data_IF_862066643862
#
_entry.id   IF_862066643862
#
_cell.length_a   1.000
_cell.length_b   1.000
_cell.length_c   1.000
_cell.angle_alpha   90.00
_cell.angle_beta   90.00
_cell.angle_gamma   90.00
#
_symmetry.space_group_name_H-M   'P 1'
#
loop_
_entity.id
_entity.type
_entity.pdbx_description
1 polymer ?
#
# COMPACT_ATOMS: atom_id res chain seq x y z
N UNK A 1 -51.03 -8.85 1.50
CA UNK A 1 -49.92 -8.98 1.06
C UNK A 1 -49.44 -8.04 0.49
N UNK A 2 -49.62 -6.54 0.98
CA UNK A 2 -49.05 -5.72 0.56
C UNK A 2 -47.84 -5.02 1.69
N UNK A 3 -48.15 -5.31 2.87
CA UNK A 3 -46.99 -5.17 4.27
C UNK A 3 -45.31 -6.12 4.00
N UNK A 4 -46.38 -6.82 3.29
CA UNK A 4 -44.22 -7.92 2.97
C UNK A 4 -43.49 -7.24 1.94
N UNK A 5 -44.53 -6.50 0.84
CA UNK A 5 -44.10 -5.74 -0.31
C UNK A 5 -42.97 -4.53 0.15
N UNK A 6 -43.68 -3.77 1.13
CA UNK A 6 -43.02 -2.95 1.38
C UNK A 6 -42.13 -3.37 2.16
N UNK A 7 -41.98 -4.25 3.27
CA UNK A 7 -40.68 -3.80 3.89
C UNK A 7 -39.94 -4.88 2.98
N UNK A 8 -40.07 -5.84 2.34
CA UNK A 8 -39.22 -5.55 0.97
C UNK A 8 -38.60 -4.86 0.20
N UNK A 9 -39.24 -4.10 -0.06
CA UNK A 9 -38.67 -2.71 -0.82
C UNK A 9 -37.57 -1.82 -0.01
N UNK A 10 -38.15 -1.24 1.36
CA UNK A 10 -37.83 -0.65 2.55
C UNK A 10 -36.62 -1.64 2.52
N UNK A 11 -35.81 -3.12 2.62
CA UNK A 11 -34.85 -3.87 2.66
C UNK A 11 -33.82 -3.40 1.58
N UNK A 12 -34.48 -3.50 0.69
CA UNK A 12 -33.49 -3.01 -0.92
C UNK A 12 -33.09 -1.72 -0.89
N UNK A 13 -33.57 -0.85 -0.55
CA UNK A 13 -33.58 0.51 -0.17
C UNK A 13 -32.60 0.42 0.97
N UNK A 14 -32.57 -0.24 1.76
CA UNK A 14 -31.50 0.12 3.07
C UNK A 14 -30.12 -0.84 3.00
N UNK A 15 -30.13 -1.53 2.02
CA UNK A 15 -29.22 -2.21 1.81
C UNK A 15 -28.29 -1.56 0.86
N UNK A 16 -28.99 -0.74 -0.08
CA UNK A 16 -28.45 0.24 -1.34
C UNK A 16 -27.58 1.28 -0.91
N UNK A 17 -28.55 2.23 0.28
CA UNK A 17 -28.30 2.74 1.31
C UNK A 17 -27.10 2.43 2.08
N UNK A 18 -26.80 1.18 2.41
CA UNK A 18 -25.65 1.05 3.44
C UNK A 18 -25.02 0.86 2.37
N UNK A 19 -24.56 -0.07 1.48
CA UNK A 19 -23.35 0.05 0.66
C UNK A 19 -23.00 1.85 -0.51
N UNK A 20 -23.72 2.15 -0.57
CA UNK A 20 -23.44 3.59 -0.91
C UNK A 20 -22.75 4.46 0.51
N UNK A 21 -22.96 4.31 1.83
CA UNK A 21 -22.08 4.75 3.06
C UNK A 21 -21.06 4.29 3.28
N UNK A 22 -20.77 2.74 3.14
CA UNK A 22 -19.46 2.07 3.17
C UNK A 22 -18.94 2.68 1.76
N UNK A 23 -18.99 2.66 1.08
CA UNK A 23 -17.93 3.60 -0.24
C UNK A 23 -18.03 4.87 0.48
N UNK A 24 -18.60 5.99 0.46
CA UNK A 24 -18.39 7.18 1.15
C UNK A 24 -17.04 6.96 2.44
N UNK A 25 -17.54 6.46 3.57
CA UNK A 25 -16.66 5.87 4.51
C UNK A 25 -15.69 5.37 4.14
N UNK A 26 -15.43 4.70 2.94
CA UNK A 26 -13.92 4.32 2.34
C UNK A 26 -13.54 5.42 1.76
N UNK A 27 -13.89 6.00 1.34
CA UNK A 27 -13.25 7.52 0.64
C UNK A 27 -13.03 8.07 1.60
N UNK A 28 -14.09 8.41 2.57
CA UNK A 28 -13.65 9.35 3.92
C UNK A 28 -12.21 9.43 4.45
N UNK A 29 -12.17 7.45 4.67
CA UNK A 29 -10.58 7.25 5.26
C UNK A 29 -9.27 7.60 4.74
N UNK A 30 -9.66 7.41 3.49
CA UNK A 30 -8.74 7.38 2.04
C UNK A 30 -8.39 9.15 2.87
N UNK A 31 -8.83 9.85 1.92
CA UNK A 31 -9.11 11.49 2.58
C UNK A 31 -8.34 11.61 4.13
N UNK A 32 -8.58 10.91 4.63
CA UNK A 32 -8.21 11.23 6.38
C UNK A 32 -6.51 10.93 6.43
N UNK A 33 -6.38 9.33 6.02
CA UNK A 33 -5.18 9.43 6.23
C UNK A 33 -4.23 10.12 4.92
N UNK A 34 -4.70 10.71 3.94
CA UNK A 34 -3.77 11.66 3.17
C UNK A 34 -4.05 13.22 3.94
N UNK A 35 -4.79 13.61 4.67
CA UNK A 35 -4.63 14.88 5.47
C UNK A 35 -3.51 14.12 6.76
N UNK A 36 -3.75 13.00 7.30
CA UNK A 36 -2.78 12.93 8.16
C UNK A 36 -1.42 12.97 7.86
N UNK A 37 -0.97 12.21 6.76
CA UNK A 37 0.25 12.03 5.98
C UNK A 37 0.95 13.26 5.72
N UNK A 38 -0.21 14.72 4.98
CA UNK A 38 0.26 16.07 5.00
C UNK A 38 0.61 16.82 6.54
N UNK A 39 -0.26 17.35 7.04
CA UNK A 39 -0.43 17.43 8.45
C UNK A 39 1.27 16.82 9.06
N UNK A 40 1.55 16.06 9.10
CA UNK A 40 3.06 15.27 9.85
C UNK A 40 3.93 16.55 8.16
N UNK A 41 3.79 15.62 6.92
CA UNK A 41 4.72 16.66 6.07
C UNK A 41 4.48 17.98 6.59
N UNK A 42 3.94 19.04 6.67
CA UNK A 42 3.52 20.40 6.86
C UNK A 42 4.73 20.41 8.37
N UNK A 43 4.43 19.69 8.82
CA UNK A 43 5.19 19.75 10.40
C UNK A 43 6.60 19.66 10.16
N UNK A 44 7.25 18.49 9.09
CA UNK A 44 8.72 18.48 8.92
C UNK A 44 9.10 19.43 8.18
N UNK A 45 8.54 20.19 7.13
CA UNK A 45 8.67 21.23 6.18
C UNK A 45 8.91 22.10 6.82
N UNK A 46 8.21 22.68 7.93
CA UNK A 46 8.22 23.68 9.13
C UNK A 46 9.72 23.66 9.89
N UNK A 47 9.89 22.28 10.19
CA UNK A 47 11.42 21.89 10.81
C UNK A 47 12.47 21.86 10.34
N UNK A 48 12.64 21.70 8.60
CA UNK A 48 13.02 21.73 7.77
C UNK A 48 13.49 23.16 7.34
N UNK A 49 12.80 24.18 7.49
CA UNK A 49 13.03 25.57 7.24
C UNK A 49 13.75 26.41 7.83
N UNK A 50 13.22 25.96 9.51
CA UNK A 50 14.12 26.71 11.06
C UNK A 50 15.37 26.01 10.70
N UNK A 51 15.61 24.74 9.90
CA UNK A 51 17.24 23.98 10.05
C UNK A 51 18.14 25.02 9.25
N UNK A 52 17.18 24.95 7.90
CA UNK A 52 17.91 25.91 6.97
C UNK A 52 18.39 27.49 7.15
N UNK A 53 17.42 27.83 7.89
CA UNK A 53 17.78 29.86 8.64
C UNK A 53 18.32 29.83 9.46
N UNK A 54 18.98 28.42 10.28
CA UNK A 54 19.67 28.44 11.18
C UNK A 54 20.93 28.21 11.11
N UNK A 55 21.19 27.10 9.78
CA UNK A 55 22.44 27.13 8.82
C UNK A 55 22.65 28.29 7.81
N UNK A 56 22.35 28.64 7.53
CA UNK A 56 22.57 30.29 6.93
C UNK A 56 23.15 31.46 7.75
N UNK A 57 22.40 31.21 8.76
CA UNK A 57 22.58 32.34 10.20
C UNK A 57 24.17 31.96 10.95
N UNK A 58 24.39 30.71 10.79
CA UNK A 58 25.93 29.88 11.25
C UNK A 58 26.90 29.88 10.09
N UNK A 59 26.67 29.87 8.37
CA UNK A 59 27.47 30.18 7.77
C UNK A 59 27.99 31.89 7.66
N UNK A 60 26.52 32.49 7.96
CA UNK A 60 27.54 34.30 7.96
C UNK A 60 28.10 34.53 9.02
N UNK A 61 27.90 34.12 9.73
CA UNK A 61 28.79 34.23 11.23
C UNK A 61 30.44 33.00 10.99
N UNK A 62 30.03 32.75 10.16
CA UNK A 62 31.81 31.75 10.29
C UNK A 62 31.55 30.52 11.35
N UNK A 63 30.68 30.68 11.71
CA UNK A 63 30.40 29.55 13.15
C UNK A 63 30.05 28.14 12.46
N UNK A 64 31.56 27.31 12.11
CA UNK A 64 31.45 25.96 11.97
C UNK A 64 31.24 24.95 12.98
N UNK A 65 30.90 25.52 14.05
CA UNK A 65 30.77 24.28 15.54
C UNK A 65 29.20 24.33 15.83
N UNK A 66 28.49 25.15 15.30
CA UNK A 66 27.47 25.66 15.39
C UNK A 66 26.35 25.03 13.77
N UNK A 67 27.38 25.12 13.08
CA UNK A 67 26.91 24.35 11.72
C UNK A 67 26.87 23.22 11.72
N UNK A 68 28.35 22.37 11.95
CA UNK A 68 28.11 20.87 12.48
C UNK A 68 26.82 20.47 13.63
N UNK A 69 26.62 21.12 14.54
CA UNK A 69 25.55 21.17 15.28
C UNK A 69 23.87 21.22 14.34
N UNK A 70 23.97 22.29 13.58
CA UNK A 70 23.10 22.22 12.74
C UNK A 70 22.51 20.84 11.96
N UNK A 71 23.70 20.52 11.35
CA UNK A 71 23.50 19.51 10.66
C UNK A 71 23.45 18.05 10.81
N UNK A 72 23.73 17.96 12.39
CA UNK A 72 23.45 16.75 12.92
C UNK A 72 22.15 16.50 13.44
N UNK A 73 21.26 18.17 13.26
CA UNK A 73 20.07 18.12 14.02
C UNK A 73 18.77 18.14 12.38
N UNK A 74 19.90 18.05 11.43
CA UNK A 74 19.50 18.47 9.90
C UNK A 74 19.55 16.68 9.32
N UNK A 75 20.56 16.05 9.66
CA UNK A 75 20.59 14.40 9.46
C UNK A 75 19.21 13.81 10.80
N UNK A 76 19.29 14.30 11.63
CA UNK A 76 18.22 13.66 12.22
C UNK A 76 16.94 13.73 11.93
N UNK A 77 16.50 14.80 11.54
CA UNK A 77 15.18 15.02 11.19
C UNK A 77 14.74 14.22 9.41
N UNK A 78 15.85 14.21 8.80
CA UNK A 78 16.05 13.42 7.66
C UNK A 78 15.97 12.18 7.47
N UNK A 79 16.32 11.33 8.35
CA UNK A 79 16.13 10.03 8.83
C UNK A 79 15.05 9.48 9.86
N UNK A 80 14.49 10.64 10.31
CA UNK A 80 13.05 10.79 11.14
C UNK A 80 12.15 10.68 10.07
N UNK A 81 12.14 11.04 9.43
CA UNK A 81 11.05 11.53 8.07
C UNK A 81 11.05 10.15 7.00
N UNK A 82 12.52 9.53 6.66
CA UNK A 82 12.47 8.44 5.76
C UNK A 82 12.05 7.32 6.66
N UNK A 83 11.95 6.71 8.10
CA UNK A 83 11.31 5.91 8.89
C UNK A 83 9.94 6.04 9.14
N UNK A 84 9.41 7.28 9.24
CA UNK A 84 8.20 7.30 9.61
C UNK A 84 7.36 7.64 8.07
N UNK A 85 8.40 7.79 7.01
CA UNK A 85 7.67 7.47 5.59
C UNK A 85 7.39 5.94 5.02
N UNK A 86 9.02 4.98 5.11
CA UNK A 86 8.48 4.08 5.41
C UNK A 86 7.47 2.86 6.04
N UNK A 87 7.66 3.57 7.65
CA UNK A 87 6.69 2.96 8.72
C UNK A 87 5.31 3.26 7.95
N UNK A 88 4.50 4.13 7.55
CA UNK A 88 3.32 4.76 6.57
C UNK A 88 3.09 4.25 5.46
N UNK A 89 3.89 3.99 4.30
CA UNK A 89 4.21 3.29 3.53
C UNK A 89 3.68 1.92 3.91
N UNK A 90 4.54 0.69 4.72
CA UNK A 90 4.06 -0.04 5.55
C UNK A 90 2.84 -0.50 5.93
N UNK A 91 2.40 0.70 7.15
CA UNK A 91 0.79 0.65 7.42
C UNK A 91 -0.37 0.61 6.36
N UNK A 92 -0.39 1.51 5.56
CA UNK A 92 -0.87 1.52 4.52
C UNK A 92 -0.74 0.50 3.26
N UNK A 93 0.40 -0.48 3.40
CA UNK A 93 0.35 -1.21 2.38
C UNK A 93 -0.72 -2.62 3.31
N UNK A 94 -0.19 -2.68 4.60
CA UNK A 94 -1.08 -3.76 5.42
C UNK A 94 -2.58 -3.34 5.57
N UNK A 95 -3.23 -1.92 5.87
CA UNK A 95 -4.25 -1.19 5.77
C UNK A 95 -5.12 -1.62 4.07
N UNK A 96 -4.22 -1.88 3.20
CA UNK A 96 -5.05 -1.69 2.21
C UNK A 96 -4.51 -3.39 1.66
N UNK A 97 -4.05 -4.29 2.16
CA UNK A 97 -4.13 -5.44 1.90
C UNK A 97 -5.89 -5.80 2.16
N UNK A 98 -5.65 -5.66 3.55
CA UNK A 98 -7.48 -6.08 4.08
C UNK A 98 -8.53 -5.76 3.13
N UNK A 99 -8.72 -4.56 2.54
CA UNK A 99 -9.87 -4.13 1.79
C UNK A 99 -9.39 -4.38 0.20
N UNK A 100 -8.23 -4.79 -0.28
CA UNK A 100 -7.71 -5.26 -1.77
C UNK A 100 -7.10 -6.43 -1.45
N UNK A 101 -7.61 -7.54 -1.32
CA UNK A 101 -6.63 -8.71 -1.59
C UNK A 101 -6.07 -9.04 -2.66
N UNK A 102 -4.74 -9.39 -2.79
CA UNK A 102 -3.83 -9.68 -3.89
C UNK A 102 -4.51 -10.70 -4.69
N UNK A 103 -5.19 -11.45 -4.48
CA UNK A 103 -5.90 -12.78 -5.04
C UNK A 103 -6.69 -12.08 -6.05
N UNK A 104 -7.82 -11.24 -5.27
CA UNK A 104 -8.88 -10.75 -6.15
C UNK A 104 -8.40 -9.46 -7.20
N UNK A 105 -7.00 -8.45 -6.68
CA UNK A 105 -6.39 -7.32 -8.28
C UNK A 105 -5.71 -8.49 -8.92
N UNK A 106 -5.36 -9.41 -8.50
CA UNK A 106 -4.57 -10.58 -9.79
C UNK A 106 -5.29 -11.10 -10.89
N UNK A 107 -6.38 -11.77 -9.87
CA UNK A 107 -7.89 -11.83 -10.71
C UNK A 107 -8.42 -11.13 -11.88
N UNK A 108 -8.60 -9.86 -11.26
CA UNK A 108 -8.86 -8.91 -11.90
C UNK A 108 -7.67 -7.93 -12.77
N UNK A 109 -6.74 -8.17 -12.87
CA UNK A 109 -5.66 -7.91 -13.81
C UNK A 109 -5.35 -8.69 -15.00
N UNK A 110 -5.85 -10.12 -14.77
CA UNK A 110 -5.83 -10.97 -15.94
C UNK A 110 -6.73 -10.87 -16.58
N UNK A 111 -7.80 -10.97 -16.07
CA UNK A 111 -9.43 -10.57 -16.72
C UNK A 111 -9.48 -8.74 -17.76
N UNK A 112 -8.56 -8.31 -17.01
CA UNK A 112 -8.50 -7.03 -17.95
C UNK A 112 -7.32 -7.40 -19.22
N UNK A 113 -5.90 -8.22 -18.82
CA UNK A 113 -5.16 -8.24 -19.29
C UNK A 113 -6.03 -8.93 -21.11
N UNK A 114 -6.85 -10.11 -20.55
CA UNK A 114 -7.42 -11.45 -21.23
C UNK A 114 -7.80 -10.13 -22.55
N UNK A 115 -9.04 -9.47 -21.95
CA UNK A 115 -10.19 -8.34 -22.64
C UNK A 115 -9.49 -7.54 -23.28
N UNK A 116 -8.11 -7.25 -23.27
CA UNK A 116 -7.49 -6.25 -24.15
C UNK A 116 -6.23 -6.84 -24.83
N UNK A 117 -6.40 -8.18 -24.79
CA UNK A 117 -5.51 -8.73 -25.65
C UNK A 117 -3.83 -8.43 -25.05
N UNK A 118 -3.55 -7.99 -24.06
CA UNK A 118 -2.34 -7.95 -23.27
C UNK A 118 -2.08 -9.14 -23.13
N UNK A 119 -1.69 -9.82 -23.73
CA UNK A 119 -0.92 -11.14 -22.85
C UNK A 119 0.22 -10.39 -21.93
N UNK A 120 0.48 -10.77 -20.63
CA UNK A 120 0.44 -10.64 -19.73
C UNK A 120 1.12 -11.93 -19.42
N UNK A 121 1.91 -12.02 -20.35
CA UNK A 121 3.22 -13.01 -20.47
C UNK A 121 3.98 -12.38 -19.07
N UNK A 122 3.34 -13.06 -18.02
CA UNK A 122 4.59 -13.11 -16.46
C UNK A 122 6.05 -13.64 -17.04
N UNK A 123 6.44 -12.79 -17.42
CA UNK A 123 7.93 -12.77 -18.16
C UNK A 123 8.70 -11.50 -16.83
N UNK A 124 8.37 -11.74 -15.63
CA UNK A 124 9.10 -10.82 -15.08
C UNK A 124 10.62 -11.96 -15.16
N UNK A 125 11.66 -10.87 -14.92
CA UNK A 125 12.84 -12.08 -15.09
C UNK A 125 13.52 -12.93 -14.18
N UNK A 126 12.90 -14.21 -14.68
CA UNK A 126 14.02 -14.97 -13.81
C UNK A 126 15.30 -15.07 -14.50
N UNK A 127 16.12 -14.65 -13.44
CA UNK A 127 17.69 -15.02 -13.96
C UNK A 127 18.23 -16.05 -13.87
N UNK A 128 18.77 -16.72 -15.37
CA UNK A 128 18.93 -17.72 -15.52
C UNK A 128 18.32 -18.73 -15.50
N UNK A 129 18.78 -19.85 -16.64
CA UNK A 129 19.65 -19.76 -17.71
C UNK A 129 19.13 -21.37 -18.93
N UNK A 130 18.96 -21.04 -20.18
CA UNK A 130 19.36 -21.66 -20.60
C UNK A 130 18.53 -22.79 -21.57
N UNK A 131 17.98 -23.05 -22.52
CA UNK A 131 16.95 -23.84 -23.67
C UNK A 131 17.17 -25.15 -23.12
N UNK A 132 16.17 -26.08 -23.27
CA UNK A 132 16.16 -27.08 -24.07
C UNK A 132 14.23 -27.11 -24.06
N UNK A 133 13.56 -27.88 -25.02
CA UNK A 133 12.17 -27.86 -25.18
C UNK A 133 11.61 -29.57 -24.46
N UNK A 134 10.62 -29.22 -23.62
CA UNK A 134 9.98 -30.81 -23.25
C UNK A 134 8.80 -30.27 -22.79
N UNK A 135 7.85 -30.63 -23.47
CA UNK A 135 6.64 -31.60 -23.13
C UNK A 135 5.18 -30.90 -22.41
N UNK A 136 4.62 -30.21 -22.77
CA UNK A 136 3.03 -29.76 -22.59
C UNK A 136 2.74 -31.10 -20.99
N UNK A 137 2.83 -30.56 -19.84
CA UNK A 137 2.25 -30.97 -18.82
C UNK A 137 0.96 -30.01 -18.00
N UNK A 138 0.06 -30.06 -18.07
CA UNK A 138 -1.25 -29.59 -16.92
C UNK A 138 -0.19 -28.27 -16.15
N UNK A 139 -1.17 -26.79 -16.92
CA UNK A 139 -1.26 -26.01 -15.71
C UNK A 139 -2.26 -26.03 -14.03
N UNK A 140 -1.81 -26.89 -13.67
CA UNK A 140 -2.66 -27.09 -12.42
C UNK A 140 -2.53 -25.93 -11.75
N UNK A 141 -4.10 -25.04 -11.67
CA UNK A 141 -3.99 -23.69 -10.86
C UNK A 141 -3.92 -24.23 -9.10
N UNK A 142 -2.46 -23.69 -8.73
CA UNK A 142 -2.48 -24.03 -7.45
C UNK A 142 -3.15 -22.73 -6.79
N UNK A 143 -4.42 -23.52 -6.17
CA UNK A 143 -5.42 -23.01 -5.26
C UNK A 143 -4.66 -22.64 -3.75
N UNK A 144 -4.38 -21.33 -3.74
CA UNK A 144 -3.91 -20.38 -2.20
C UNK A 144 -3.93 -21.38 -1.16
N UNK A 145 -5.19 -22.51 -1.14
CA UNK A 145 -5.49 -23.46 0.05
C UNK A 145 -4.26 -24.24 0.17
N UNK A 146 -3.91 -24.86 -1.19
CA UNK A 146 -2.37 -25.91 -1.24
C UNK A 146 -1.04 -25.13 -0.83
N UNK A 147 -0.71 -23.91 -0.91
CA UNK A 147 0.18 -23.28 -0.77
C UNK A 147 0.01 -23.10 0.66
N UNK A 148 -1.07 -22.57 1.39
CA UNK A 148 -1.23 -22.87 3.15
C UNK A 148 -0.84 -23.71 3.60
N UNK A 149 -1.26 -25.05 2.86
CA UNK A 149 -1.88 -26.35 3.34
C UNK A 149 0.44 -26.97 3.73
N UNK A 150 0.48 -26.91 2.40
CA UNK A 150 2.19 -27.53 2.24
C UNK A 150 3.04 -26.55 3.49
N UNK A 151 2.73 -25.21 3.44
CA UNK A 151 3.72 -24.50 4.74
C UNK A 151 3.10 -24.73 6.09
N UNK A 152 1.75 -24.86 6.48
CA UNK A 152 1.74 -25.48 7.59
C UNK A 152 2.17 -27.18 7.85
N UNK A 153 2.60 -27.96 6.74
CA UNK A 153 3.26 -28.78 6.50
C UNK A 153 4.81 -29.30 6.86
N UNK A 154 5.24 -27.99 5.85
CA UNK A 154 7.10 -27.47 5.91
C UNK A 154 7.48 -27.07 7.91
N UNK A 155 6.39 -26.32 8.22
CA UNK A 155 6.26 -25.67 9.61
C UNK A 155 6.38 -26.90 10.38
N UNK A 156 5.34 -28.03 10.57
CA UNK A 156 5.31 -28.76 11.67
C UNK A 156 6.55 -29.67 11.62
N UNK A 157 7.23 -29.44 10.26
CA UNK A 157 8.47 -30.48 10.29
C UNK A 157 9.99 -30.62 10.72
N UNK A 158 9.78 -28.68 11.16
CA UNK A 158 11.40 -28.25 11.18
C UNK A 158 10.83 -28.05 12.91
#
# INVERSE_FOLDING_TARGET
>A
MDGARIYAENAIRKRTEQMNYLRLSSRLDAVSARLDTQAKMSTISKSMGNIVKSLESSLATGNLQKMSETMDQFEKQFVNMEVQAEFMESAMAGSTSLSTPEGEVNSLMQQVADDYGLEVSVNLPVAAAHAVPVKEKDAEKVDEDDLSRRLAELKARG
#
